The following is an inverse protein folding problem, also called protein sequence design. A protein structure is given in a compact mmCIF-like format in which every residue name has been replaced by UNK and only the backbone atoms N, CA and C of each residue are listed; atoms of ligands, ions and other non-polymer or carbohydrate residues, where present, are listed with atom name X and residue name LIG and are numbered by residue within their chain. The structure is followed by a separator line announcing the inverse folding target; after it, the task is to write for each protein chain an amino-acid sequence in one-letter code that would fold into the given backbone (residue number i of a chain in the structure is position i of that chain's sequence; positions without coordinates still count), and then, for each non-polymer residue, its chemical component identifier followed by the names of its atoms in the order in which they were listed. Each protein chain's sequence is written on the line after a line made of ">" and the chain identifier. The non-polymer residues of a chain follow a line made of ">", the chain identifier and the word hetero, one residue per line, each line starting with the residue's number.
data_IF_649623918719
#
_entry.id   IF_649623918719
#
_cell.length_a   1.000
_cell.length_b   1.000
_cell.length_c   1.000
_cell.angle_alpha   90.00
_cell.angle_beta   90.00
_cell.angle_gamma   90.00
#
_symmetry.space_group_name_H-M   'P 1'
#
loop_
_entity.id
_entity.type
_entity.pdbx_description
1 polymer ?
#
# COMPACT_ATOMS: atom_id res chain seq x y z
N UNK A 1 20.05 -78.19 -11.49
CA UNK A 1 21.05 -78.30 -10.82
C UNK A 1 21.23 -76.49 -10.50
N UNK A 2 21.60 -76.40 -9.27
CA UNK A 2 21.83 -75.22 -8.87
C UNK A 2 23.41 -75.18 -9.05
N UNK A 3 23.96 -73.87 -9.05
CA UNK A 3 25.33 -73.86 -9.11
C UNK A 3 25.88 -72.43 -9.09
N UNK A 4 25.87 -72.22 -7.75
CA UNK A 4 26.87 -70.74 -7.29
C UNK A 4 28.23 -70.69 -7.38
N UNK A 5 28.90 -69.50 -7.29
CA UNK A 5 29.92 -68.69 -6.75
C UNK A 5 30.13 -67.30 -7.28
N UNK A 6 30.22 -67.02 -5.87
CA UNK A 6 31.12 -66.07 -5.15
C UNK A 6 31.75 -65.08 -5.88
N UNK A 7 32.01 -63.68 -5.32
CA UNK A 7 32.22 -63.23 -3.96
C UNK A 7 32.56 -61.73 -4.05
N UNK A 8 32.08 -61.23 -3.40
CA UNK A 8 32.76 -59.84 -2.69
C UNK A 8 34.36 -59.11 -3.42
N UNK A 9 34.30 -57.50 -3.55
CA UNK A 9 35.11 -56.66 -3.10
C UNK A 9 34.80 -55.31 -3.12
N UNK A 10 34.87 -54.95 -1.68
CA UNK A 10 34.70 -53.67 -1.65
C UNK A 10 36.17 -52.60 -1.58
N UNK A 11 36.06 -50.96 -1.61
CA UNK A 11 36.43 -49.81 -2.10
C UNK A 11 38.28 -49.88 -1.63
N UNK A 12 38.77 -48.93 -2.62
CA UNK A 12 40.04 -48.30 -2.46
C UNK A 12 39.60 -46.73 -2.62
N UNK A 13 39.71 -46.35 -0.97
CA UNK A 13 39.69 -44.39 -0.73
C UNK A 13 41.80 -44.05 -0.70
N UNK A 14 41.70 -43.02 -1.42
CA UNK A 14 42.96 -41.84 -1.17
C UNK A 14 43.74 -41.30 -1.61
N UNK A 15 43.44 -39.54 -1.42
CA UNK A 15 44.05 -38.73 -1.48
C UNK A 15 44.30 -38.03 -3.13
N UNK A 16 44.51 -36.70 -3.12
CA UNK A 16 44.65 -35.24 -2.15
C UNK A 16 44.66 -33.97 -3.24
N UNK A 17 44.44 -33.05 -2.91
CA UNK A 17 43.95 -31.49 -3.43
C UNK A 17 44.83 -30.97 -4.55
N UNK A 18 44.70 -29.45 -5.11
CA UNK A 18 44.30 -28.56 -4.37
C UNK A 18 43.13 -27.54 -4.38
N UNK A 19 42.86 -26.47 -3.32
CA UNK A 19 42.62 -25.37 -3.54
C UNK A 19 42.22 -24.24 -4.95
N UNK A 20 40.57 -24.01 -4.33
CA UNK A 20 40.46 -22.26 -4.65
C UNK A 20 41.35 -21.44 -5.97
N UNK A 21 40.04 -20.96 -6.81
CA UNK A 21 39.21 -19.52 -7.00
C UNK A 21 38.01 -19.74 -8.19
N UNK A 22 37.44 -19.03 -7.66
CA UNK A 22 36.83 -17.86 -8.51
C UNK A 22 35.70 -18.05 -8.91
N UNK A 23 34.03 -17.10 -8.74
CA UNK A 23 33.41 -16.20 -8.95
C UNK A 23 31.88 -16.45 -10.23
N UNK A 24 31.03 -16.31 -9.79
CA UNK A 24 29.89 -16.14 -11.11
C UNK A 24 28.57 -17.33 -11.74
N UNK A 25 27.94 -17.43 -10.95
CA UNK A 25 26.60 -16.69 -11.65
C UNK A 25 25.44 -17.74 -10.93
N UNK A 26 24.12 -16.89 -10.78
CA UNK A 26 23.12 -17.65 -11.04
C UNK A 26 22.01 -17.28 -9.82
N UNK A 27 21.23 -15.84 -9.32
CA UNK A 27 19.93 -16.22 -9.07
C UNK A 27 19.54 -15.73 -7.42
N UNK A 28 19.74 -14.24 -7.48
CA UNK A 28 19.49 -13.68 -6.41
C UNK A 28 17.58 -13.77 -6.67
N UNK A 29 17.12 -14.33 -5.90
CA UNK A 29 15.82 -14.63 -5.83
C UNK A 29 14.71 -13.20 -5.42
N UNK A 30 14.87 -12.38 -6.80
CA UNK A 30 13.76 -11.41 -7.16
C UNK A 30 12.35 -11.43 -6.62
N UNK A 31 11.88 -12.49 -6.06
CA UNK A 31 10.43 -13.37 -5.64
C UNK A 31 10.02 -12.72 -4.54
N UNK A 32 10.93 -12.31 -3.64
CA UNK A 32 10.31 -11.45 -2.73
C UNK A 32 10.03 -10.58 -2.58
N UNK A 33 10.54 -9.33 -3.53
CA UNK A 33 10.76 -8.07 -3.45
C UNK A 33 8.82 -7.89 -4.13
N UNK A 34 8.10 -9.10 -4.69
CA UNK A 34 7.03 -8.20 -5.83
C UNK A 34 5.56 -8.46 -5.51
N UNK A 35 5.21 -8.69 -4.49
CA UNK A 35 4.02 -8.37 -3.68
C UNK A 35 3.93 -7.88 -2.00
N UNK A 36 3.97 -6.76 -1.71
CA UNK A 36 3.46 -6.07 -0.53
C UNK A 36 2.78 -5.41 0.18
N UNK A 37 1.33 -5.63 0.79
CA UNK A 37 0.77 -4.45 0.95
C UNK A 37 2.03 -3.61 1.80
N UNK A 38 1.53 -1.86 0.87
CA UNK A 38 2.23 -0.99 1.74
C UNK A 38 1.68 -0.22 2.45
N UNK A 39 2.06 0.35 3.88
CA UNK A 39 1.38 1.06 4.60
C UNK A 39 2.04 2.29 4.56
N UNK A 40 1.21 3.26 4.87
CA UNK A 40 1.87 4.62 4.27
C UNK A 40 0.55 5.67 5.89
N UNK A 41 1.80 5.57 6.56
CA UNK A 41 1.10 6.69 8.09
C UNK A 41 0.79 8.15 7.16
N UNK A 42 -0.67 8.16 7.79
CA UNK A 42 -1.68 9.62 7.49
C UNK A 42 -1.39 10.60 8.92
N UNK A 43 -2.49 11.92 8.82
CA UNK A 43 -2.46 12.41 9.84
C UNK A 43 -4.05 12.40 9.62
N UNK A 44 -4.82 11.50 8.96
CA UNK A 44 -6.00 11.70 9.38
C UNK A 44 -6.80 10.49 10.10
N UNK A 45 -7.60 11.32 10.83
CA UNK A 45 -8.20 11.11 12.07
C UNK A 45 -9.66 10.63 12.33
N UNK A 46 -10.28 11.40 11.37
CA UNK A 46 -11.88 11.37 11.17
C UNK A 46 -12.44 10.88 10.23
N UNK A 47 -13.04 9.98 10.32
CA UNK A 47 -13.80 9.31 9.11
C UNK A 47 -15.04 9.98 8.25
N UNK A 48 -15.80 10.96 9.08
CA UNK A 48 -16.24 12.22 8.33
C UNK A 48 -15.85 12.80 6.98
N UNK A 49 -14.61 13.29 7.92
CA UNK A 49 -13.89 14.37 6.63
C UNK A 49 -13.16 13.61 5.62
N UNK A 50 -13.01 12.23 5.50
CA UNK A 50 -12.20 11.29 4.93
C UNK A 50 -12.88 11.57 3.90
N UNK A 51 -14.29 10.70 4.21
CA UNK A 51 -15.53 10.18 3.14
C UNK A 51 -15.98 11.32 2.57
N UNK A 52 -15.87 12.61 2.76
CA UNK A 52 -15.94 13.94 2.60
C UNK A 52 -15.12 14.47 1.24
N UNK A 53 -13.71 14.27 1.80
CA UNK A 53 -12.38 14.42 0.94
C UNK A 53 -12.42 13.25 -0.20
N UNK A 54 -12.85 11.71 -0.22
CA UNK A 54 -13.08 10.98 -1.22
C UNK A 54 -13.98 11.37 -2.47
N UNK A 55 -15.03 11.74 -1.33
CA UNK A 55 -16.12 12.70 -2.28
C UNK A 55 -16.21 13.39 -3.30
N UNK A 56 -15.11 14.80 -3.09
CA UNK A 56 -15.01 15.38 -4.10
C UNK A 56 -14.24 14.99 -4.87
N UNK A 57 -13.29 14.09 -4.56
CA UNK A 57 -12.29 13.44 -6.08
C UNK A 57 -12.75 12.38 -6.70
N UNK A 58 -14.35 11.89 -6.55
CA UNK A 58 -15.07 11.30 -7.10
C UNK A 58 -15.00 9.73 -7.05
N UNK A 59 -14.01 9.08 -5.90
CA UNK A 59 -13.37 8.29 -5.45
C UNK A 59 -14.89 7.38 -5.01
N UNK A 60 -15.16 6.28 -5.09
CA UNK A 60 -16.13 5.14 -4.93
C UNK A 60 -15.88 4.78 -3.91
N UNK A 61 -16.12 4.17 -2.55
CA UNK A 61 -15.54 3.65 -1.44
C UNK A 61 -16.47 3.29 -0.88
N UNK A 62 -16.31 2.02 0.12
CA UNK A 62 -16.65 1.43 0.94
C UNK A 62 -16.58 1.13 2.53
N UNK A 63 -16.97 1.92 3.18
CA UNK A 63 -17.09 1.76 4.99
C UNK A 63 -17.58 0.82 5.41
N UNK A 64 -17.06 0.25 6.59
CA UNK A 64 -17.52 -0.82 7.28
C UNK A 64 -15.84 -1.81 7.73
N UNK A 65 -16.22 -3.06 8.45
CA UNK A 65 -15.32 -3.86 8.23
C UNK A 65 -15.00 -5.20 6.96
N UNK A 66 -14.40 -4.28 6.04
CA UNK A 66 -14.30 -4.56 4.75
C UNK A 66 -12.96 -5.16 4.53
N UNK A 67 -12.74 -5.94 3.60
CA UNK A 67 -11.37 -6.31 2.66
C UNK A 67 -11.04 -5.75 1.45
N UNK A 68 -9.92 -5.37 1.47
CA UNK A 68 -9.18 -5.50 0.40
C UNK A 68 -8.31 -6.43 -0.31
N UNK A 69 -8.36 -6.60 -1.62
CA UNK A 69 -7.79 -7.76 -2.47
C UNK A 69 -6.00 -6.96 -2.79
N UNK A 70 -5.19 -7.76 -2.73
CA UNK A 70 -3.69 -7.88 -2.96
C UNK A 70 -3.58 -8.88 -4.06
N UNK A 71 -2.04 -8.72 -4.53
CA UNK A 71 -1.36 -9.80 -5.02
C UNK A 71 -2.16 -11.31 -4.46
N UNK A 72 -1.92 -12.48 -5.58
CA UNK A 72 -2.11 -13.89 -4.82
C UNK A 72 -3.26 -14.09 -3.87
N UNK A 73 -4.18 -13.70 -4.01
CA UNK A 73 -5.67 -13.19 -3.60
C UNK A 73 -5.37 -12.93 -2.05
N UNK A 74 -4.35 -12.31 -1.64
CA UNK A 74 -4.09 -11.79 0.06
C UNK A 74 -5.12 -10.72 0.04
N UNK A 75 -5.36 -10.96 1.33
CA UNK A 75 -7.03 -9.76 1.70
C UNK A 75 -6.29 -9.71 3.31
N UNK A 76 -6.43 -7.87 3.09
CA UNK A 76 -6.67 -7.25 4.66
C UNK A 76 -7.88 -6.74 4.96
N UNK A 77 -8.05 -6.27 6.04
CA UNK A 77 -9.15 -5.66 6.76
C UNK A 77 -8.80 -4.77 6.93
N UNK A 78 -9.80 -3.86 6.89
CA UNK A 78 -9.84 -2.22 6.75
C UNK A 78 -10.74 -1.72 6.85
N UNK A 79 -11.01 -0.30 7.10
CA UNK A 79 -12.37 0.38 7.66
C UNK A 79 -13.15 1.10 6.73
N UNK A 80 -12.37 1.42 5.72
CA UNK A 80 -12.75 1.88 4.48
C UNK A 80 -12.06 1.63 2.87
N UNK A 81 -12.43 0.79 2.21
CA UNK A 81 -12.23 0.61 0.78
C UNK A 81 -12.32 0.96 -0.40
N UNK A 82 -11.49 1.34 -1.36
CA UNK A 82 -11.97 2.47 -2.80
C UNK A 82 -11.02 0.66 -3.74
N UNK A 83 -11.86 0.38 -4.65
CA UNK A 83 -11.76 -0.59 -5.40
C UNK A 83 -10.95 0.88 -6.62
N UNK A 84 -9.86 -0.37 -7.45
CA UNK A 84 -9.51 0.67 -8.68
C UNK A 84 -9.78 -0.57 -9.63
N UNK A 85 -10.02 0.06 -10.87
CA UNK A 85 -10.07 0.00 -12.05
C UNK A 85 -8.79 -1.70 -12.20
N UNK A 86 -7.37 -1.29 -11.84
CA UNK A 86 -6.80 -3.13 -12.23
C UNK A 86 -6.85 -3.99 -11.12
N UNK A 87 -8.24 -3.80 -10.54
CA UNK A 87 -8.84 -5.30 -9.76
C UNK A 87 -8.27 -5.17 -8.14
N UNK A 88 -7.17 -4.49 -7.53
CA UNK A 88 -6.85 -3.98 -6.29
C UNK A 88 -7.48 -3.10 -5.81
N UNK A 89 -7.28 -3.14 -4.62
CA UNK A 89 -8.14 -2.39 -4.12
C UNK A 89 -7.14 -1.59 -2.90
N UNK A 90 -7.53 0.07 -2.36
CA UNK A 90 -6.80 0.81 -1.81
C UNK A 90 -7.74 0.95 -0.37
N UNK A 91 -6.83 0.48 0.66
CA UNK A 91 -8.10 1.04 2.06
C UNK A 91 -7.03 1.76 3.28
N UNK A 92 -8.26 1.82 3.73
CA UNK A 92 -7.54 2.89 5.09
C UNK A 92 -7.84 2.18 5.88
N UNK A 93 -6.75 2.09 6.91
CA UNK A 93 -6.62 1.31 7.86
C UNK A 93 -6.31 1.69 9.25
N UNK A 94 -7.36 1.60 10.68
CA UNK A 94 -7.33 2.52 11.97
C UNK A 94 -5.42 2.05 12.40
N UNK A 95 -4.79 2.87 12.67
CA UNK A 95 -3.71 2.54 13.19
C UNK A 95 -3.58 3.53 14.54
N UNK A 96 -4.00 2.80 15.93
CA UNK A 96 -4.53 4.26 16.84
C UNK A 96 -5.53 4.91 16.41
N UNK A 97 -5.22 6.42 16.76
CA UNK A 97 -5.63 7.54 16.59
C UNK A 97 -5.94 8.42 15.04
N UNK A 98 -4.73 7.08 14.37
CA UNK A 98 -5.02 7.78 12.85
C UNK A 98 -5.70 7.10 11.49
N UNK A 99 -5.70 7.05 10.69
CA UNK A 99 -5.65 6.07 9.60
C UNK A 99 -4.80 5.86 8.55
N UNK A 100 -3.91 5.06 8.45
CA UNK A 100 -2.92 4.67 7.47
C UNK A 100 -3.49 4.12 6.33
N UNK A 101 -2.84 4.47 5.17
CA UNK A 101 -3.42 3.96 3.49
C UNK A 101 -2.66 2.86 3.09
N UNK A 102 -3.35 1.63 3.09
CA UNK A 102 -2.94 0.47 2.87
C UNK A 102 -3.33 0.01 1.66
N UNK A 103 -1.97 -0.68 0.48
CA UNK A 103 -2.73 -1.29 -0.64
C UNK A 103 -1.17 -2.29 -1.50
N UNK A 104 -1.44 -2.64 -2.47
CA UNK A 104 -0.61 -2.97 -2.95
C UNK A 104 -0.19 -2.30 -4.36
N UNK A 105 0.61 -1.25 -3.75
CA UNK A 105 0.74 -0.16 -4.70
C UNK A 105 1.94 -1.00 -5.97
N UNK A 106 2.68 -1.49 -5.60
CA UNK A 106 2.91 -2.47 -7.23
C UNK A 106 2.20 -2.97 -8.35
N UNK A 107 0.79 -3.39 -7.43
CA UNK A 107 -0.29 -3.65 -8.69
C UNK A 107 -1.30 -2.66 -9.14
N UNK A 108 -1.12 -1.70 -8.58
CA UNK A 108 -1.88 -0.57 -9.08
C UNK A 108 -1.00 0.24 -10.13
N UNK A 109 -1.61 0.74 -11.09
CA UNK A 109 -1.13 1.30 -12.61
C UNK A 109 -1.81 2.40 -12.57
N UNK A 110 -3.29 2.06 -12.26
CA UNK A 110 -3.63 3.52 -12.60
C UNK A 110 -3.72 4.77 -12.03
N UNK A 111 -3.12 4.64 -10.41
CA UNK A 111 -3.22 5.38 -10.06
C UNK A 111 -1.69 5.41 -8.68
N UNK A 112 -1.09 6.83 -9.06
CA UNK A 112 0.30 7.19 -8.17
C UNK A 112 -0.18 7.05 -6.84
N UNK A 113 0.51 6.24 -6.09
CA UNK A 113 0.71 5.94 -4.39
C UNK A 113 0.97 7.68 -4.24
N UNK A 114 2.24 8.36 -4.16
CA UNK A 114 1.99 9.62 -3.81
C UNK A 114 1.05 10.69 -3.97
N UNK A 115 0.51 10.55 -5.58
CA UNK A 115 -0.30 11.70 -6.10
C UNK A 115 -1.83 11.10 -5.30
N UNK A 116 -2.17 9.96 -5.12
CA UNK A 116 -2.98 9.51 -4.14
C UNK A 116 -3.30 10.06 -2.71
N UNK A 117 -2.53 9.56 -2.36
CA UNK A 117 -2.23 10.42 -0.53
C UNK A 117 -2.06 11.65 -0.60
N UNK A 118 -1.34 12.81 -1.43
CA UNK A 118 -1.28 13.91 -1.34
C UNK A 118 -2.29 14.74 -1.42
N UNK A 119 -3.45 14.25 -2.86
CA UNK A 119 -4.77 14.69 -3.33
C UNK A 119 -5.89 14.20 -2.01
N UNK A 120 -5.90 13.06 -0.68
CA UNK A 120 -6.60 13.08 -0.31
C UNK A 120 -6.18 13.86 0.71
N UNK A 121 -4.73 13.87 1.36
CA UNK A 121 -4.38 14.72 2.50
C UNK A 121 -5.28 15.96 2.67
N UNK A 122 -4.91 16.69 1.35
CA UNK A 122 -4.63 18.05 0.95
C UNK A 122 -6.46 18.38 0.82
N UNK A 123 -7.12 17.17 0.46
CA UNK A 123 -8.82 17.47 0.44
C UNK A 123 -9.16 17.35 1.36
N UNK A 124 -8.83 16.08 2.44
CA UNK A 124 -9.28 16.18 3.91
C UNK A 124 -9.44 17.24 5.09
N UNK A 125 -7.29 17.50 4.65
CA UNK A 125 -7.35 19.36 5.04
C UNK A 125 -8.31 20.18 4.94
N UNK A 126 -8.81 20.63 3.51
CA UNK A 126 -9.79 21.29 3.41
C UNK A 126 -11.25 21.23 4.05
N UNK A 127 -11.58 20.31 4.09
CA UNK A 127 -12.85 19.66 4.77
C UNK A 127 -13.30 19.78 5.96
N UNK A 128 -12.14 19.63 6.61
CA UNK A 128 -11.97 20.19 8.24
C UNK A 128 -11.23 21.48 8.44
N UNK A 129 -10.92 22.22 7.99
CA UNK A 129 -10.94 23.80 7.86
C UNK A 129 -12.29 24.00 7.48
N UNK A 130 -12.87 24.01 6.26
CA UNK A 130 -13.94 24.43 5.98
C UNK A 130 -15.73 24.26 7.47
N UNK A 131 -15.23 22.83 7.68
CA UNK A 131 -16.37 22.85 8.80
C UNK A 131 -15.78 23.22 10.39
N UNK A 132 -14.35 23.65 10.93
CA UNK A 132 -14.40 24.56 11.52
C UNK A 132 -14.29 25.77 11.57
N UNK A 133 -14.53 25.96 10.13
CA UNK A 133 -14.64 28.04 9.73
C UNK A 133 -16.58 28.17 10.02
N UNK A 134 -16.92 27.02 10.08
CA UNK A 134 -18.40 26.99 9.77
C UNK A 134 -18.60 27.37 11.39
N UNK A 135 -18.28 26.21 12.50
CA UNK A 135 -18.55 26.47 13.52
C UNK A 135 -17.82 28.00 14.20
N UNK A 136 -17.40 28.69 13.69
CA UNK A 136 -16.57 29.96 14.24
C UNK A 136 -17.45 31.28 13.17
N UNK A 137 -18.61 30.98 12.94
CA UNK A 137 -19.08 31.83 11.64
C UNK A 137 -18.69 32.46 10.84
N UNK A 138 -17.92 32.17 9.78
CA UNK A 138 -17.04 32.64 8.77
C UNK A 138 -18.05 31.44 7.68
N UNK A 139 -17.96 32.67 6.60
CA UNK A 139 -18.41 31.62 4.82
C UNK A 139 -17.16 31.74 4.07
N UNK A 140 -17.33 30.49 3.41
CA UNK A 140 -15.89 30.88 2.26
C UNK A 140 -16.21 31.05 1.24
N UNK A 141 -15.85 32.30 0.62
CA UNK A 141 -15.76 32.98 -0.32
C UNK A 141 -14.98 32.45 -1.93
N UNK A 142 -14.27 32.20 -1.64
CA UNK A 142 -12.92 31.44 -2.63
C UNK A 142 -11.98 30.68 -1.97
N UNK A 143 -11.97 29.76 -3.23
CA UNK A 143 -10.78 28.63 -2.37
C UNK A 143 -10.08 28.56 -4.38
N UNK A 144 -8.48 28.97 -3.97
CA UNK A 144 -7.65 28.81 -5.28
C UNK A 144 -6.02 28.47 -5.17
N UNK A 145 -5.94 27.60 -5.68
CA UNK A 145 -4.84 26.67 -5.82
C UNK A 145 -3.80 26.75 -6.81
N UNK A 146 -2.73 27.52 -5.97
CA UNK A 146 -1.54 27.62 -6.74
C UNK A 146 -0.45 26.96 -6.04
N UNK A 147 -0.35 26.01 -7.11
CA UNK A 147 1.01 24.54 -7.17
C UNK A 147 0.44 24.07 -6.08
N UNK A 148 1.87 23.98 -4.51
CA UNK A 148 1.23 23.21 -3.49
C UNK A 148 0.78 24.04 -2.56
N UNK A 149 0.22 25.14 -2.55
CA UNK A 149 -0.23 26.30 -1.64
C UNK A 149 -1.47 26.43 -1.86
N UNK A 150 -2.24 26.24 -0.98
CA UNK A 150 -4.21 26.45 -1.01
C UNK A 150 -4.01 27.83 -0.28
N UNK A 151 -4.85 28.51 -1.27
CA UNK A 151 -5.06 30.01 -0.49
C UNK A 151 -6.79 29.63 -0.22
N UNK A 152 -7.46 30.15 0.82
CA UNK A 152 -8.64 30.08 1.09
C UNK A 152 -9.36 31.92 1.61
N UNK A 153 -10.13 32.38 0.93
CA UNK A 153 -10.55 33.67 1.10
C UNK A 153 -11.74 33.34 2.09
N UNK A 154 -12.16 34.13 3.40
CA UNK A 154 -13.12 34.02 4.09
C UNK A 154 -13.75 35.12 4.47
N UNK A 155 -15.26 35.18 4.82
CA UNK A 155 -15.53 36.62 5.08
C UNK A 155 -16.35 36.52 6.65
N UNK A 156 -16.49 37.26 7.45
CA UNK A 156 -17.20 36.84 8.62
C UNK A 156 -18.31 37.07 8.23
N UNK A 157 -19.63 36.53 8.78
CA UNK A 157 -20.90 36.49 8.72
C UNK A 157 -21.42 37.39 9.69
#
# INVERSE_FOLDING_TARGET
>A
MRGSRNSATGPPSALAGPTKTTNESGGNTRSELMSHFTRVKTRIVDMLYLKRALGELNLQHKEGKVKIRGYMGKKMEVELRISTPDGYDIGFRKAGDTYEVVADWDMIKSISQESFIAEVTRRYATEVVKEQLKIDNYTLVEETKQGNELHLTMRRS
#
